data_IF_995225120111
#
_entry.id   IF_995225120111
#
_cell.length_a   1.000
_cell.length_b   1.000
_cell.length_c   1.000
_cell.angle_alpha   90.00
_cell.angle_beta   90.00
_cell.angle_gamma   90.00
#
_symmetry.space_group_name_H-M   'P 1'
#
loop_
_entity.id
_entity.type
_entity.pdbx_description
1 polymer ?
#
# COMPACT_ATOMS: atom_id res chain seq x y z
N UNK A 1 -21.08 -10.12 15.25
CA UNK A 1 -20.41 -9.84 14.26
C UNK A 1 -19.76 -8.14 14.31
N UNK A 2 -18.51 -8.56 14.07
CA UNK A 2 -17.73 -7.01 13.42
C UNK A 2 -18.22 -6.60 12.12
N UNK A 3 -18.59 -5.42 12.46
CA UNK A 3 -19.02 -4.50 10.84
C UNK A 3 -18.13 -4.75 9.92
N UNK A 4 -18.64 -4.69 8.58
CA UNK A 4 -17.46 -5.15 7.22
C UNK A 4 -16.70 -3.96 7.48
N UNK A 5 -15.68 -4.21 7.25
CA UNK A 5 -14.91 -2.66 6.71
C UNK A 5 -15.76 -1.15 5.83
N UNK A 6 -16.37 -2.06 5.37
CA UNK A 6 -17.15 -1.19 4.09
C UNK A 6 -18.43 -0.28 4.88
N UNK A 7 -18.49 -0.95 6.18
CA UNK A 7 -19.73 -0.43 6.93
C UNK A 7 -19.35 0.57 8.18
N UNK A 8 -18.19 0.84 7.98
CA UNK A 8 -17.53 1.62 9.11
C UNK A 8 -18.39 3.41 9.00
N UNK A 9 -19.23 3.61 9.76
CA UNK A 9 -19.68 5.13 9.96
C UNK A 9 -18.51 6.02 10.31
N UNK A 10 -17.67 6.56 9.46
CA UNK A 10 -16.54 7.25 9.71
C UNK A 10 -17.45 8.57 10.45
N UNK A 11 -18.27 8.90 10.24
CA UNK A 11 -18.88 10.13 10.57
C UNK A 11 -19.41 10.55 11.99
N UNK A 12 -19.60 8.90 12.70
CA UNK A 12 -19.96 8.70 13.73
C UNK A 12 -18.90 8.03 14.72
N UNK A 13 -17.67 7.52 14.46
CA UNK A 13 -16.58 7.16 14.99
C UNK A 13 -16.06 8.44 15.88
N UNK A 14 -16.20 8.28 16.95
CA UNK A 14 -15.37 8.80 17.79
C UNK A 14 -16.36 10.31 18.63
N UNK A 15 -17.83 10.26 18.24
CA UNK A 15 -18.80 10.99 18.85
C UNK A 15 -18.70 11.43 20.24
N UNK A 16 -18.32 10.32 21.20
CA UNK A 16 -18.79 10.24 22.14
C UNK A 16 -17.49 10.50 23.15
N UNK A 17 -16.54 11.21 22.60
CA UNK A 17 -14.91 11.50 22.69
C UNK A 17 -15.02 12.86 22.43
N UNK A 18 -13.82 13.61 23.52
CA UNK A 18 -13.51 15.21 23.51
C UNK A 18 -12.96 14.99 22.37
N UNK A 19 -13.27 16.35 21.65
CA UNK A 19 -13.27 17.11 20.11
C UNK A 19 -11.41 16.95 19.54
N UNK A 20 -10.90 16.82 20.33
CA UNK A 20 -9.14 16.29 19.93
C UNK A 20 -9.51 15.32 19.59
N UNK A 21 -9.71 14.46 20.70
CA UNK A 21 -9.63 12.64 20.13
C UNK A 21 -10.27 12.46 18.88
N UNK A 22 -11.69 12.87 19.07
CA UNK A 22 -12.39 12.40 17.86
C UNK A 22 -11.52 12.60 16.61
N UNK A 23 -11.31 13.72 16.45
CA UNK A 23 -10.55 14.68 14.97
C UNK A 23 -9.34 13.48 15.09
N UNK A 24 -8.83 12.93 15.57
CA UNK A 24 -7.74 12.16 15.40
C UNK A 24 -8.19 10.69 15.01
N UNK A 25 -9.06 10.28 15.73
CA UNK A 25 -9.69 8.98 15.63
C UNK A 25 -9.85 8.98 14.02
N UNK A 26 -10.95 10.20 13.43
CA UNK A 26 -11.34 10.35 12.26
C UNK A 26 -10.29 9.93 11.25
N UNK A 27 -9.33 10.88 11.71
CA UNK A 27 -8.31 10.72 10.49
C UNK A 27 -7.84 9.76 10.55
N UNK A 28 -7.25 8.86 11.73
CA UNK A 28 -6.69 7.47 11.01
C UNK A 28 -7.89 6.67 11.07
N UNK A 29 -8.74 6.69 10.71
CA UNK A 29 -9.91 5.96 10.36
C UNK A 29 -9.79 6.53 8.48
N UNK A 30 -10.00 7.73 8.52
CA UNK A 30 -9.95 7.93 7.36
C UNK A 30 -8.84 7.54 6.00
N UNK A 31 -7.66 7.52 6.80
CA UNK A 31 -6.54 7.44 6.26
C UNK A 31 -6.07 5.88 6.07
N UNK A 32 -6.40 5.11 7.45
CA UNK A 32 -6.18 3.96 7.04
C UNK A 32 -7.51 2.67 7.01
N UNK A 33 -8.50 3.19 6.83
CA UNK A 33 -9.36 2.65 6.24
C UNK A 33 -9.53 2.08 4.59
N UNK A 34 -9.88 0.56 4.65
CA UNK A 34 -9.58 -0.08 3.07
C UNK A 34 -7.87 -0.18 2.81
N UNK A 35 -7.12 -0.19 3.82
CA UNK A 35 -5.83 -0.34 3.75
C UNK A 35 -5.23 -1.58 4.38
N UNK A 36 -4.62 -2.43 3.87
CA UNK A 36 -3.95 -4.09 4.21
C UNK A 36 -2.63 -3.84 4.95
N UNK A 37 -2.88 -4.03 5.74
CA UNK A 37 -1.22 -4.23 6.98
C UNK A 37 -0.73 -5.44 5.51
N UNK A 38 0.92 -5.53 5.57
CA UNK A 38 1.49 -6.04 5.11
C UNK A 38 2.75 -6.53 5.53
N UNK A 39 3.51 -7.25 5.27
CA UNK A 39 4.97 -7.81 6.00
C UNK A 39 5.91 -8.42 4.54
N UNK A 40 6.86 -7.46 4.03
CA UNK A 40 7.78 -8.02 2.86
C UNK A 40 8.21 -9.04 3.39
N UNK A 41 8.58 -9.48 2.27
CA UNK A 41 9.85 -10.69 2.24
C UNK A 41 11.29 -10.82 3.14
N UNK A 42 11.37 -9.35 2.72
CA UNK A 42 12.53 -8.25 3.47
C UNK A 42 12.24 -8.04 4.69
N UNK A 43 11.20 -8.62 5.49
CA UNK A 43 10.98 -8.17 6.45
C UNK A 43 10.69 -6.36 7.35
N UNK A 44 10.05 -5.79 5.52
CA UNK A 44 9.44 -4.73 6.22
C UNK A 44 7.63 -4.40 6.11
N UNK A 45 7.39 -3.52 7.33
CA UNK A 45 5.82 -3.58 7.48
C UNK A 45 5.31 -2.28 6.64
N UNK A 46 4.06 -2.64 5.76
CA UNK A 46 3.54 -1.64 5.07
C UNK A 46 2.09 -1.51 5.41
N UNK A 47 1.82 -0.46 4.19
CA UNK A 47 -0.20 -0.37 4.42
C UNK A 47 -0.30 -0.29 2.84
N UNK A 48 -1.02 -1.29 2.19
CA UNK A 48 -1.12 -0.96 1.07
C UNK A 48 -2.80 -1.05 0.83
N UNK A 49 -3.40 -0.92 -0.56
CA UNK A 49 -4.56 -0.47 -1.12
C UNK A 49 -5.35 -2.21 -0.28
N UNK A 50 -7.13 -2.33 -0.25
CA UNK A 50 -7.49 -3.49 0.11
C UNK A 50 -7.09 -4.72 -0.76
N UNK A 51 -7.00 -4.58 -1.91
CA UNK A 51 -6.65 -5.18 -3.08
C UNK A 51 -5.11 -6.28 -2.87
N UNK A 52 -3.85 -5.34 -1.88
CA UNK A 52 -3.04 -5.78 -2.17
C UNK A 52 -3.03 -7.51 -1.11
N UNK A 53 -1.96 -8.26 -2.01
CA UNK A 53 -1.98 -9.33 -1.69
C UNK A 53 -0.84 -10.37 -1.78
N UNK A 54 -0.53 -11.72 -1.30
CA UNK A 54 0.75 -12.52 -1.52
C UNK A 54 0.85 -12.22 -2.76
N UNK A 55 2.12 -12.27 -3.18
CA UNK A 55 2.95 -12.24 -4.50
C UNK A 55 2.54 -10.75 -5.60
N UNK A 56 2.54 -9.91 -4.82
CA UNK A 56 2.95 -8.29 -5.37
C UNK A 56 3.82 -8.03 -4.65
N UNK A 57 4.31 -6.71 -5.58
CA UNK A 57 5.99 -6.03 -5.38
C UNK A 57 5.39 -4.97 -4.75
N UNK A 58 6.53 -4.31 -3.96
CA UNK A 58 6.50 -2.98 -3.60
C UNK A 58 7.64 -2.64 -4.47
N UNK A 59 7.13 -1.20 -4.75
CA UNK A 59 8.35 -0.53 -5.83
C UNK A 59 8.42 1.24 -5.47
N UNK A 60 9.89 1.37 -4.88
CA UNK A 60 10.23 2.73 -4.38
C UNK A 60 10.04 3.31 -6.35
N UNK A 61 9.25 4.55 -6.66
CA UNK A 61 9.83 4.62 -7.94
C UNK A 61 10.30 6.04 -8.01
N UNK A 62 11.49 6.43 -8.72
CA UNK A 62 12.47 7.34 -8.98
C UNK A 62 11.67 8.70 -8.79
N UNK A 63 11.64 9.55 -8.31
CA UNK A 63 10.86 11.00 -8.46
C UNK A 63 9.43 10.92 -7.46
N UNK A 64 9.48 9.75 -7.08
CA UNK A 64 8.24 9.40 -6.56
C UNK A 64 8.24 9.81 -4.63
N UNK A 65 7.67 10.26 -3.75
CA UNK A 65 7.81 10.29 -2.34
C UNK A 65 6.81 9.34 -1.79
N UNK A 66 6.34 8.44 -2.19
CA UNK A 66 5.58 7.36 -2.05
C UNK A 66 5.87 5.99 -2.78
N UNK A 67 6.09 4.72 -2.01
CA UNK A 67 6.55 3.75 -2.73
C UNK A 67 5.09 3.00 -3.33
N UNK A 68 4.86 2.14 -3.78
CA UNK A 68 3.35 1.52 -4.71
C UNK A 68 3.50 0.11 -4.50
N UNK A 69 2.67 -0.93 -5.10
CA UNK A 69 2.17 -1.93 -4.99
C UNK A 69 2.10 -1.85 -6.46
N UNK A 70 2.56 -3.45 -7.31
CA UNK A 70 2.45 -3.66 -8.20
C UNK A 70 2.73 -5.01 -8.12
N UNK A 71 1.92 -4.93 -9.50
CA UNK A 71 1.39 -6.81 -9.40
C UNK A 71 2.09 -7.08 -11.30
N UNK A 72 2.89 -8.55 -11.15
CA UNK A 72 2.55 -8.45 -12.16
C UNK A 72 1.60 -9.43 -13.26
N UNK A 73 1.79 -9.04 -14.44
CA UNK A 73 0.00 -9.57 -14.97
C UNK A 73 0.65 -10.41 -16.34
N UNK A 74 0.69 -11.41 -16.57
CA UNK A 74 1.34 -12.65 -17.68
C UNK A 74 2.72 -12.84 -17.43
N UNK A 75 3.12 -13.63 -16.55
CA UNK A 75 4.17 -14.93 -16.37
C UNK A 75 4.27 -15.62 -17.90
N UNK A 76 3.12 -15.86 -18.25
CA UNK A 76 3.21 -16.86 -19.85
C UNK A 76 3.77 -16.34 -20.90
N UNK A 77 4.13 -15.06 -21.36
CA UNK A 77 4.82 -15.02 -22.73
C UNK A 77 6.12 -13.94 -22.45
N UNK A 78 6.86 -14.94 -21.99
CA UNK A 78 8.34 -14.66 -22.10
C UNK A 78 9.22 -14.54 -23.72
N UNK A 79 8.52 -14.75 -24.36
CA UNK A 79 8.23 -14.58 -25.87
C UNK A 79 8.57 -13.27 -26.69
N UNK A 80 8.51 -12.15 -25.50
CA UNK A 80 8.44 -10.94 -26.05
C UNK A 80 9.64 -9.62 -25.26
N UNK A 81 10.62 -10.22 -24.34
CA UNK A 81 11.67 -9.75 -23.34
C UNK A 81 10.78 -8.91 -22.44
N UNK A 82 9.41 -8.53 -22.49
CA UNK A 82 8.59 -7.18 -21.44
C UNK A 82 7.81 -7.73 -20.44
N UNK A 83 8.34 -7.74 -19.22
CA UNK A 83 7.22 -8.04 -18.03
C UNK A 83 6.34 -7.14 -18.58
N UNK A 84 4.99 -6.97 -18.02
CA UNK A 84 3.95 -6.25 -17.63
C UNK A 84 3.22 -6.48 -16.07
N UNK A 85 3.57 -5.00 -15.41
CA UNK A 85 2.99 -4.96 -14.34
C UNK A 85 1.55 -4.09 -14.29
N UNK A 86 0.34 -4.41 -13.78
CA UNK A 86 -0.16 -3.89 -12.89
C UNK A 86 0.15 -2.76 -11.80
N UNK A 87 -0.36 -1.36 -12.04
CA UNK A 87 -0.36 -0.52 -10.62
C UNK A 87 -1.58 -0.55 -9.72
N UNK A 88 -1.11 -1.47 -8.40
CA UNK A 88 -2.20 -1.82 -7.28
C UNK A 88 -2.82 -0.64 -6.84
N UNK A 89 -1.81 0.31 -6.29
CA UNK A 89 -1.94 1.05 -5.70
C UNK A 89 -0.69 2.15 -4.90
N UNK A 90 -0.61 3.40 -4.91
CA UNK A 90 0.59 3.81 -3.19
C UNK A 90 0.30 2.79 -2.13
N UNK A 91 1.06 2.90 -1.34
CA UNK A 91 1.22 2.25 -0.43
C UNK A 91 2.05 3.00 0.97
N UNK A 92 1.99 2.99 1.96
CA UNK A 92 2.93 3.01 2.99
C UNK A 92 3.81 2.48 3.59
N UNK A 93 5.32 2.74 3.72
CA UNK A 93 6.28 1.50 4.17
C UNK A 93 7.23 2.24 5.18
N UNK A 94 7.30 1.71 6.48
CA UNK A 94 8.34 2.02 7.68
C UNK A 94 9.21 2.28 6.92
N UNK A 95 9.70 4.28 8.01
CA UNK A 95 11.05 4.47 7.61
C UNK A 95 11.91 3.90 6.86
N UNK A 96 12.36 2.87 7.61
CA UNK A 96 13.42 2.37 8.06
C UNK A 96 13.99 1.80 6.37
N UNK A 97 13.24 1.82 5.45
CA UNK A 97 13.35 0.87 4.39
C UNK A 97 14.13 1.78 3.12
N UNK A 98 13.85 3.07 3.35
CA UNK A 98 13.97 3.82 1.51
C UNK A 98 15.47 3.87 2.27
N UNK A 99 16.36 4.01 2.43
CA UNK A 99 17.90 3.82 3.09
C UNK A 99 18.14 2.34 1.86
N UNK A 100 17.59 1.74 2.47
CA UNK A 100 17.54 -0.43 1.86
C UNK A 100 17.01 -0.66 0.23
N UNK A 101 16.21 0.34 -0.15
CA UNK A 101 15.49 0.30 -1.66
C UNK A 101 16.43 1.13 -2.52
N UNK A 102 17.35 1.62 -2.25
CA UNK A 102 18.47 2.86 -3.08
C UNK A 102 19.36 1.99 -3.70
N UNK A 103 19.89 0.43 -2.99
CA UNK A 103 20.42 -0.36 -3.59
C UNK A 103 20.84 -1.11 -5.08
N UNK A 104 19.72 -1.43 -5.60
CA UNK A 104 20.01 -1.79 -6.73
C UNK A 104 18.50 -1.49 -7.25
N UNK A 105 18.55 -0.43 -8.28
CA UNK A 105 17.22 0.24 -8.95
C UNK A 105 17.10 -0.66 -9.96
N UNK A 106 16.07 -1.32 -10.13
CA UNK A 106 15.21 -2.05 -11.58
C UNK A 106 14.68 -0.89 -12.35
N UNK A 107 15.16 -0.71 -13.48
CA UNK A 107 14.16 0.07 -14.49
C UNK A 107 12.79 -0.63 -15.29
N UNK A 108 11.89 0.16 -15.05
CA UNK A 108 10.73 -0.72 -15.84
C UNK A 108 10.01 0.85 -16.71
N UNK A 109 10.01 0.37 -17.74
CA UNK A 109 9.86 1.41 -18.67
C UNK A 109 7.79 0.97 -18.56
N UNK A 110 7.34 1.97 -18.40
CA UNK A 110 6.07 2.78 -18.53
C UNK A 110 5.76 2.83 -19.39
N UNK A 111 4.84 2.33 -20.36
CA UNK A 111 4.33 2.29 -21.90
C UNK A 111 2.51 2.19 -21.32
#
# INVERSE_FOLDING_TARGET
SALSLRDIPFRQAGVLLPPTYRIYVQRVLQHCHSRRFFVTDTGFMGLGPEETQIGDDVYASVGAKIPFVLREVDSGSKQQGTSRFRLVGECYLESRTWTKLESEPRYFDII
#
